data_IF_337960271928
#
_entry.id   IF_337960271928
#
_cell.length_a   1.000
_cell.length_b   1.000
_cell.length_c   1.000
_cell.angle_alpha   90.00
_cell.angle_beta   90.00
_cell.angle_gamma   90.00
#
_symmetry.space_group_name_H-M   'P 1'
#
loop_
_entity.id
_entity.type
_entity.pdbx_description
1 polymer ?
#
# COMPACT_ATOMS: atom_id res chain seq x y z
N UNK A 1 2.97 -29.63 26.49
CA UNK A 1 3.67 -29.18 25.75
C UNK A 1 4.04 -27.65 25.78
N UNK A 2 5.43 -27.11 25.53
CA UNK A 2 5.28 -26.13 25.80
C UNK A 2 5.16 -24.98 24.35
N UNK A 3 4.09 -24.22 23.94
CA UNK A 3 3.91 -23.68 23.11
C UNK A 3 5.43 -22.49 22.76
N UNK A 4 5.96 -22.59 21.73
CA UNK A 4 7.04 -21.63 21.22
C UNK A 4 6.14 -20.27 20.73
N UNK A 5 5.42 -19.15 21.60
CA UNK A 5 5.00 -17.89 20.48
C UNK A 5 6.54 -17.55 19.92
N UNK A 6 6.52 -17.45 18.58
CA UNK A 6 8.04 -16.73 18.06
C UNK A 6 7.20 -15.19 18.61
N UNK A 7 7.62 -14.47 18.99
CA UNK A 7 7.47 -13.01 19.01
C UNK A 7 8.19 -12.83 17.62
N UNK A 8 7.52 -11.76 16.88
CA UNK A 8 8.07 -11.10 15.58
C UNK A 8 8.80 -9.99 16.21
N UNK A 9 10.07 -10.07 17.08
CA UNK A 9 10.77 -8.92 17.38
C UNK A 9 11.45 -8.65 16.29
N UNK A 10 10.93 -7.15 16.02
CA UNK A 10 11.70 -6.49 14.63
C UNK A 10 12.50 -5.74 15.31
N UNK A 11 13.95 -5.75 14.43
CA UNK A 11 15.16 -5.14 15.60
C UNK A 11 14.98 -3.21 14.94
N UNK A 12 15.32 -2.27 15.97
CA UNK A 12 14.67 -1.13 15.97
C UNK A 12 15.52 -0.66 14.94
N UNK A 13 15.05 0.21 13.84
CA UNK A 13 15.77 1.17 12.71
C UNK A 13 16.77 0.72 12.36
N UNK A 14 17.32 -0.21 11.73
CA UNK A 14 18.17 -0.97 11.24
C UNK A 14 19.02 -0.07 10.48
N UNK A 15 20.77 0.14 10.66
CA UNK A 15 21.34 0.53 9.60
C UNK A 15 20.91 0.38 7.57
N UNK A 16 21.26 1.39 6.39
CA UNK A 16 20.76 0.97 5.87
C UNK A 16 21.10 -0.41 5.24
N UNK A 17 20.36 -1.05 4.44
CA UNK A 17 21.03 -2.76 4.07
C UNK A 17 20.71 -2.48 2.71
N UNK A 18 21.96 -2.93 1.72
CA UNK A 18 21.52 -3.01 0.39
C UNK A 18 21.51 -4.71 -0.95
N UNK A 19 20.75 -4.90 -1.40
CA UNK A 19 20.45 -6.28 -2.12
C UNK A 19 20.98 -5.56 -3.87
N UNK A 20 21.67 -6.74 -4.60
CA UNK A 20 21.84 -6.65 -5.78
C UNK A 20 20.48 -8.21 -6.22
N UNK A 21 20.41 -7.90 -7.42
CA UNK A 21 19.35 -9.23 -7.80
C UNK A 21 20.04 -9.18 -9.60
N UNK A 22 19.43 -9.88 -9.90
CA UNK A 22 19.27 -9.79 -11.77
C UNK A 22 17.99 -10.02 -12.16
N UNK A 23 17.56 -9.36 -13.01
CA UNK A 23 16.48 -9.90 -13.77
C UNK A 23 16.42 -9.71 -15.34
N UNK A 24 15.60 -11.10 -15.91
CA UNK A 24 15.42 -11.65 -17.11
C UNK A 24 15.32 -10.84 -18.21
N UNK A 25 15.22 -9.34 -18.87
CA UNK A 25 14.77 -9.17 -19.88
C UNK A 25 13.94 -10.04 -21.19
N UNK A 26 13.26 -9.35 -21.92
CA UNK A 26 13.26 -9.87 -23.51
C UNK A 26 14.56 -9.93 -24.19
N UNK A 27 14.48 -11.03 -24.95
CA UNK A 27 15.35 -11.62 -25.62
C UNK A 27 16.71 -11.90 -25.21
N UNK A 28 16.54 -12.59 -23.88
CA UNK A 28 17.62 -13.34 -23.07
C UNK A 28 19.11 -11.84 -22.38
N UNK A 29 18.74 -10.90 -22.95
CA UNK A 29 19.26 -9.83 -21.82
C UNK A 29 19.33 -10.15 -20.26
N UNK A 30 19.99 -9.30 -19.69
CA UNK A 30 19.85 -9.17 -18.40
C UNK A 30 19.86 -8.16 -17.67
N UNK A 31 19.21 -7.97 -16.61
CA UNK A 31 19.41 -6.29 -15.91
C UNK A 31 20.19 -6.69 -14.50
N UNK A 32 20.57 -5.72 -14.11
CA UNK A 32 20.98 -5.38 -12.60
C UNK A 32 20.16 -4.47 -11.85
N UNK A 33 19.63 -5.30 -11.14
CA UNK A 33 18.65 -4.57 -10.17
C UNK A 33 19.65 -4.43 -8.56
N UNK A 34 19.59 -3.26 -8.20
CA UNK A 34 20.33 -2.61 -6.74
C UNK A 34 18.59 -2.27 -6.09
N UNK A 35 19.11 -2.64 -4.45
CA UNK A 35 18.30 -2.34 -3.71
C UNK A 35 18.94 -1.35 -2.88
N UNK A 36 18.46 -0.59 -2.49
CA UNK A 36 18.96 0.17 -1.54
C UNK A 36 17.24 0.34 -0.17
N UNK A 37 17.70 -0.30 0.85
CA UNK A 37 16.81 -0.05 2.27
C UNK A 37 17.13 0.93 3.12
N UNK A 38 17.20 2.37 3.28
CA UNK A 38 17.47 3.19 4.37
C UNK A 38 17.29 2.99 5.28
N UNK A 39 16.01 2.28 5.19
CA UNK A 39 15.40 2.32 6.63
C UNK A 39 14.33 1.06 6.39
N UNK A 40 13.81 -0.10 7.75
CA UNK A 40 12.58 -0.21 8.04
C UNK A 40 11.30 0.23 8.01
N UNK A 41 10.40 -0.03 7.68
CA UNK A 41 9.20 0.23 8.55
C UNK A 41 8.68 0.55 9.52
N UNK A 42 8.27 1.04 10.28
CA UNK A 42 7.68 1.08 12.14
C UNK A 42 6.57 -0.05 11.82
N UNK A 43 6.08 -0.34 13.46
CA UNK A 43 4.63 -1.01 13.29
C UNK A 43 3.37 0.13 12.96
N UNK A 44 3.46 1.02 13.10
CA UNK A 44 2.73 2.06 12.44
C UNK A 44 2.50 2.38 11.27
N UNK A 45 3.60 2.29 10.32
CA UNK A 45 3.60 2.12 9.15
C UNK A 45 3.36 1.33 8.42
N UNK A 46 3.52 -0.32 8.82
CA UNK A 46 2.60 -1.52 8.61
C UNK A 46 0.92 -1.01 8.89
N UNK A 47 1.11 -1.42 10.41
CA UNK A 47 -0.67 -1.05 10.11
C UNK A 47 -1.09 -0.22 9.72
N UNK A 48 -1.07 1.24 9.19
CA UNK A 48 -1.32 1.82 8.27
C UNK A 48 -1.48 1.47 6.53
N UNK A 49 -0.29 1.21 6.53
CA UNK A 49 -0.66 0.37 4.57
C UNK A 49 -1.80 -1.04 4.72
N UNK A 50 -1.78 -2.24 5.76
CA UNK A 50 -2.39 -3.01 6.31
C UNK A 50 -3.91 -2.50 6.31
N UNK A 51 -4.07 -1.71 7.03
CA UNK A 51 -5.29 -0.88 7.33
C UNK A 51 -6.18 -0.46 6.28
N UNK A 52 -4.91 0.38 4.91
CA UNK A 52 -5.45 1.01 3.72
C UNK A 52 -5.60 0.08 2.84
N UNK A 53 -4.76 -1.46 3.09
CA UNK A 53 -5.34 -2.80 1.97
C UNK A 53 -6.62 -3.03 2.34
N UNK A 54 -6.96 -3.45 3.87
CA UNK A 54 -8.13 -4.08 4.70
C UNK A 54 -9.52 -2.78 4.23
N UNK A 55 -9.11 -1.75 3.75
CA UNK A 55 -10.02 -0.54 3.99
C UNK A 55 -10.59 0.04 2.57
N UNK A 56 -11.55 -1.20 2.52
CA UNK A 56 -12.35 -0.76 1.05
C UNK A 56 -13.42 0.58 1.50
N UNK A 57 -13.40 1.34 2.47
CA UNK A 57 -13.62 2.52 2.67
C UNK A 57 -12.25 3.58 3.04
N UNK A 58 -11.95 4.82 2.35
CA UNK A 58 -11.44 5.43 2.73
C UNK A 58 -11.63 6.28 3.97
N UNK A 59 -10.51 6.48 4.58
CA UNK A 59 -11.10 7.85 6.13
C UNK A 59 -11.55 8.82 5.43
N UNK A 60 -12.82 9.01 6.42
CA UNK A 60 -13.61 10.29 6.04
C UNK A 60 -12.91 11.02 6.59
N UNK A 61 -12.15 12.56 5.81
CA UNK A 61 -11.62 13.45 6.16
C UNK A 61 -12.33 13.99 7.20
N UNK A 62 -12.10 14.20 8.36
CA UNK A 62 -12.77 14.08 9.45
C UNK A 62 -13.72 15.66 9.16
N UNK A 63 -14.70 15.41 8.99
CA UNK A 63 -15.49 16.93 8.26
C UNK A 63 -15.30 17.92 10.19
N UNK A 64 -14.48 18.85 9.59
CA UNK A 64 -15.03 20.24 10.91
C UNK A 64 -16.21 20.20 11.42
N UNK A 65 -16.49 19.46 11.91
CA UNK A 65 -18.19 19.23 12.39
C UNK A 65 -18.67 20.99 12.22
N UNK A 66 -19.64 20.46 11.51
CA UNK A 66 -21.10 21.73 12.02
C UNK A 66 -21.51 20.84 13.32
N UNK A 67 -21.37 22.10 15.09
CA UNK A 67 -22.23 21.19 15.83
C UNK A 67 -23.44 20.77 15.60
N UNK A 68 -23.93 19.78 16.24
CA UNK A 68 -24.81 19.49 15.92
C UNK A 68 -25.88 20.41 16.88
N UNK A 69 -26.76 21.43 16.16
CA UNK A 69 -28.03 22.12 16.77
C UNK A 69 -29.02 20.82 17.43
N UNK A 70 -28.65 21.22 19.12
CA UNK A 70 -28.86 20.79 19.62
C UNK A 70 -30.59 21.59 19.84
N UNK A 71 -31.65 20.68 19.44
CA UNK A 71 -32.56 21.19 19.42
C UNK A 71 -33.55 21.38 20.80
N UNK A 72 -32.94 21.11 22.11
CA UNK A 72 -33.26 21.60 23.42
C UNK A 72 -32.34 22.54 23.72
N UNK A 73 -31.66 23.12 22.93
CA UNK A 73 -31.05 24.27 23.46
C UNK A 73 -31.96 25.81 24.44
N UNK A 74 -31.76 25.75 25.55
CA UNK A 74 -32.34 26.94 25.99
C UNK A 74 -32.55 28.16 25.33
N UNK A 75 -31.08 28.03 24.16
CA UNK A 75 -30.56 29.88 23.94
C UNK A 75 -31.30 30.36 22.67
N UNK A 76 -32.31 29.24 22.39
CA UNK A 76 -33.38 29.42 21.28
C UNK A 76 -34.93 29.91 21.73
N UNK A 77 -35.47 30.40 22.98
CA UNK A 77 -36.40 30.26 23.36
C UNK A 77 -36.88 31.88 23.26
N UNK A 78 -36.36 32.55 22.79
CA UNK A 78 -37.08 33.80 21.88
C UNK A 78 -37.39 34.07 20.31
N UNK A 79 -37.71 32.77 19.45
CA UNK A 79 -37.72 33.29 18.39
C UNK A 79 -39.77 33.47 18.52
N UNK A 80 -40.10 34.72 18.85
CA UNK A 80 -41.45 35.00 18.45
C UNK A 80 -41.97 34.53 17.02
N UNK A 81 -43.26 33.86 16.34
CA UNK A 81 -43.26 33.58 15.37
C UNK A 81 -44.59 34.33 14.71
N UNK A 82 -44.81 35.84 14.88
CA UNK A 82 -46.00 36.38 14.29
C UNK A 82 -45.86 37.54 13.69
N UNK A 83 -46.15 37.59 11.88
CA UNK A 83 -46.43 38.58 11.41
C UNK A 83 -46.78 37.48 9.70
N UNK A 84 -47.94 37.84 9.51
CA UNK A 84 -47.85 37.04 8.37
C UNK A 84 -48.40 38.20 7.05
N UNK A 85 -48.79 36.95 5.79
CA UNK A 85 -48.97 37.12 4.69
C UNK A 85 -48.26 37.95 3.45
N UNK A 86 -48.64 37.46 2.61
CA UNK A 86 -48.74 38.10 1.01
C UNK A 86 -48.41 36.88 -0.46
N UNK A 87 -49.04 36.26 -0.52
CA UNK A 87 -48.92 35.06 -1.47
C UNK A 87 -48.79 36.02 -2.78
N UNK A 88 -48.33 35.31 -3.92
CA UNK A 88 -48.77 34.87 -5.66
C UNK A 88 -47.63 34.00 -6.34
N UNK A 89 -48.44 32.79 -6.74
CA UNK A 89 -47.79 32.48 -8.04
C UNK A 89 -46.54 32.17 -9.10
N UNK A 90 -46.08 30.99 -8.72
CA UNK A 90 -46.33 29.85 -9.61
C UNK A 90 -45.54 29.55 -10.37
N UNK A 91 -45.64 28.14 -11.01
CA UNK A 91 -44.86 27.56 -11.96
C UNK A 91 -43.50 27.80 -12.13
N UNK A 92 -42.92 26.25 -12.01
CA UNK A 92 -41.56 26.19 -12.90
C UNK A 92 -40.64 24.84 -11.93
N UNK A 93 -41.22 23.98 -12.24
CA UNK A 93 -40.57 22.54 -12.48
C UNK A 93 -39.65 22.70 -13.26
N UNK A 94 -38.31 23.35 -12.67
CA UNK A 94 -36.84 23.32 -12.93
C UNK A 94 -35.96 22.24 -12.35
N UNK A 95 -36.37 20.35 -12.30
CA UNK A 95 -35.16 19.96 -11.30
C UNK A 95 -34.14 19.99 -12.65
N UNK A 96 -32.66 20.68 -11.26
CA UNK A 96 -31.47 20.86 -11.52
C UNK A 96 -31.94 18.69 -11.97
N UNK A 97 -31.52 18.29 -12.74
CA UNK A 97 -31.38 17.31 -13.27
C UNK A 97 -29.68 17.33 -12.59
N UNK A 98 -29.29 17.06 -11.75
CA UNK A 98 -27.87 16.74 -10.81
C UNK A 98 -27.42 15.74 -12.28
N UNK A 99 -26.37 16.38 -12.73
CA UNK A 99 -25.47 15.45 -13.05
C UNK A 99 -25.27 14.87 -12.03
N UNK A 100 -25.47 13.61 -12.30
CA UNK A 100 -25.12 12.64 -11.32
C UNK A 100 -23.49 12.63 -10.60
N UNK A 101 -23.31 12.88 -9.74
CA UNK A 101 -22.12 12.83 -8.82
C UNK A 101 -21.65 11.85 -8.91
N UNK A 102 -20.66 11.46 -10.31
CA UNK A 102 -20.23 10.33 -10.50
C UNK A 102 -19.71 9.50 -9.08
N UNK A 103 -20.51 8.34 -8.97
CA UNK A 103 -20.93 7.73 -7.64
C UNK A 103 -18.64 7.38 -7.60
N UNK A 104 -18.70 8.04 -7.12
CA UNK A 104 -17.12 8.11 -6.37
C UNK A 104 -16.66 6.85 -6.08
N UNK A 105 -16.01 6.47 -6.91
CA UNK A 105 -15.65 5.23 -7.42
C UNK A 105 -15.16 3.75 -6.37
N UNK A 106 -16.05 3.33 -5.74
CA UNK A 106 -16.17 2.78 -4.38
C UNK A 106 -14.22 1.82 -4.09
N UNK A 107 -13.81 2.50 -3.03
CA UNK A 107 -12.55 2.63 -2.84
C UNK A 107 -12.25 0.87 -2.94
N UNK A 108 -11.78 0.61 -4.03
CA UNK A 108 -10.75 -0.66 -3.44
C UNK A 108 -9.94 -1.02 -2.57
N UNK A 109 -8.95 -2.17 -1.88
CA UNK A 109 -8.15 -2.29 -1.60
C UNK A 109 -6.53 -1.63 -2.26
N UNK A 110 -6.57 -1.73 -3.59
CA UNK A 110 -5.36 -1.26 -4.57
C UNK A 110 -5.67 0.37 -4.55
N UNK A 111 -6.57 1.04 -4.56
CA UNK A 111 -6.59 2.53 -4.76
C UNK A 111 -6.56 2.94 -3.42
N UNK A 112 -6.96 2.22 -2.51
CA UNK A 112 -6.27 2.75 -1.14
C UNK A 112 -5.18 2.23 -0.31
N UNK A 113 -4.50 1.64 -0.79
CA UNK A 113 -3.14 1.27 -0.60
C UNK A 113 -2.06 1.81 -1.22
N UNK A 114 -2.64 2.59 -2.66
CA UNK A 114 -2.07 3.21 -3.49
C UNK A 114 -1.75 4.76 -2.91
N UNK A 115 -2.93 5.56 -2.27
CA UNK A 115 -3.45 6.49 -1.40
C UNK A 115 -2.76 6.89 -0.18
N UNK A 116 -2.10 5.31 0.82
CA UNK A 116 -1.48 5.33 1.23
C UNK A 116 0.36 5.71 0.97
N UNK A 117 0.24 4.55 0.25
CA UNK A 117 2.16 5.03 -0.57
C UNK A 117 2.86 6.57 -0.71
N UNK A 118 2.01 7.05 -1.51
CA UNK A 118 1.57 8.13 -1.86
C UNK A 118 2.11 9.21 -0.16
N UNK A 119 1.14 9.24 0.59
CA UNK A 119 1.65 9.75 1.58
C UNK A 119 3.26 9.27 2.67
N UNK A 120 2.90 8.04 2.86
CA UNK A 120 4.11 7.37 3.23
C UNK A 120 5.81 8.09 3.29
N UNK A 121 6.20 8.00 4.01
CA UNK A 121 8.20 8.18 3.32
C UNK A 121 8.54 7.48 2.66
N UNK A 122 9.73 7.89 2.22
CA UNK A 122 10.72 7.24 1.53
C UNK A 122 11.34 6.34 2.26
N UNK A 123 11.61 5.19 2.26
CA UNK A 123 12.28 4.31 2.99
C UNK A 123 13.53 3.57 2.41
N UNK A 124 13.42 4.25 1.05
CA UNK A 124 14.36 2.61 0.32
C UNK A 124 14.42 3.26 -1.24
N UNK A 125 15.38 2.81 -2.22
CA UNK A 125 15.02 2.89 -3.57
C UNK A 125 15.51 1.31 -4.31
N UNK A 126 15.11 1.22 -5.14
CA UNK A 126 14.88 0.36 -6.16
C UNK A 126 15.81 0.78 -7.57
N UNK A 127 16.81 0.56 -8.05
CA UNK A 127 17.62 1.00 -9.28
C UNK A 127 17.78 -0.21 -10.10
N UNK A 128 17.56 0.05 -11.56
CA UNK A 128 17.55 -0.79 -12.63
C UNK A 128 19.08 -0.01 -13.59
N UNK A 129 18.85 -0.84 -14.66
CA UNK A 129 19.80 -0.12 -15.91
C UNK A 129 19.54 0.99 -16.21
N UNK A 130 17.84 1.75 -15.31
CA UNK A 130 17.25 3.00 -16.01
C UNK A 130 17.66 4.14 -15.35
N UNK A 131 18.33 5.19 -15.63
CA UNK A 131 17.87 6.39 -15.24
C UNK A 131 16.99 6.93 -13.43
N UNK A 132 16.64 6.20 -13.66
CA UNK A 132 15.29 7.02 -12.18
C UNK A 132 14.98 5.64 -11.40
N UNK A 133 15.54 5.73 -10.17
CA UNK A 133 15.41 4.98 -9.01
C UNK A 133 13.72 4.86 -8.43
N UNK A 134 13.05 3.84 -8.47
CA UNK A 134 11.91 3.67 -8.16
C UNK A 134 11.52 3.73 -6.33
N UNK A 135 11.30 4.84 -5.64
CA UNK A 135 10.84 5.08 -4.46
C UNK A 135 10.61 3.88 -3.80
N UNK A 136 10.97 3.05 -3.00
CA UNK A 136 10.18 2.88 -2.24
C UNK A 136 9.68 3.08 -0.93
N UNK A 137 8.65 2.84 -0.66
CA UNK A 137 7.53 3.64 0.76
C UNK A 137 7.38 2.42 1.35
N UNK A 138 7.37 1.62 1.32
CA UNK A 138 7.50 0.30 2.42
C UNK A 138 8.29 -0.49 2.39
N UNK A 139 9.00 -0.78 3.30
CA UNK A 139 9.50 -2.43 3.62
C UNK A 139 9.68 -2.67 5.02
N UNK A 140 9.58 -3.86 4.97
CA UNK A 140 9.35 -4.92 6.17
C UNK A 140 10.13 -6.49 6.01
N UNK A 141 10.77 -6.99 6.79
CA UNK A 141 11.62 -8.05 7.30
C UNK A 141 11.33 -8.77 8.42
N UNK A 142 10.74 -9.87 8.34
CA UNK A 142 10.40 -11.41 9.19
C UNK A 142 11.68 -11.92 9.11
N UNK A 143 11.83 -12.67 10.18
CA UNK A 143 12.57 -14.08 10.06
C UNK A 143 11.93 -15.32 9.72
N UNK A 144 12.29 -15.98 9.45
CA UNK A 144 11.85 -17.44 9.20
C UNK A 144 12.13 -18.62 9.95
N UNK A 145 11.63 -19.36 9.93
CA UNK A 145 12.11 -20.82 10.61
C UNK A 145 13.03 -21.40 10.81
N UNK A 146 13.75 -21.08 8.74
CA UNK A 146 14.50 -22.03 8.86
C UNK A 146 16.04 -21.06 9.01
N UNK A 147 15.98 -20.17 9.50
CA UNK A 147 17.01 -18.93 9.70
C UNK A 147 17.20 -18.60 8.66
N UNK A 148 16.11 -18.17 7.74
CA UNK A 148 16.36 -17.45 6.62
C UNK A 148 15.01 -15.77 6.80
N UNK A 149 15.40 -15.08 6.07
CA UNK A 149 14.46 -13.78 6.00
C UNK A 149 13.54 -13.77 4.60
N UNK A 150 11.97 -13.25 5.13
CA UNK A 150 11.47 -12.68 4.28
C UNK A 150 11.54 -11.17 3.82
N UNK A 151 11.79 -10.04 3.08
CA UNK A 151 11.53 -8.93 3.28
C UNK A 151 10.79 -8.86 2.09
N UNK A 152 9.77 -7.96 2.42
CA UNK A 152 8.65 -7.22 2.13
C UNK A 152 8.76 -5.70 1.46
N UNK A 153 8.67 -5.45 0.09
CA UNK A 153 8.96 -4.03 -0.28
C UNK A 153 7.78 -3.34 -0.76
N UNK A 154 7.28 -1.93 -1.08
CA UNK A 154 6.60 -1.98 -1.88
C UNK A 154 6.98 -0.57 -2.02
N UNK A 155 7.19 0.28 -3.82
CA UNK A 155 7.48 0.89 -4.48
C UNK A 155 6.53 1.63 -5.02
N UNK A 156 6.47 2.87 -5.03
CA UNK A 156 5.28 4.13 -5.18
C UNK A 156 5.06 3.65 -6.43
N UNK A 157 5.85 3.00 -7.65
CA UNK A 157 5.37 3.35 -9.13
C UNK A 157 5.43 1.85 -9.44
N UNK A 158 4.46 1.66 -10.85
CA UNK A 158 4.88 0.43 -11.00
C UNK A 158 6.79 -0.29 -11.73
N UNK A 159 7.26 -0.71 -11.29
CA UNK A 159 8.24 -1.48 -11.97
C UNK A 159 7.68 -2.95 -12.51
N UNK A 160 8.49 -2.89 -13.89
CA UNK A 160 8.29 -3.75 -14.46
C UNK A 160 9.50 -4.91 -14.51
N UNK A 161 9.95 -6.00 -13.95
CA UNK A 161 10.97 -6.29 -13.85
C UNK A 161 10.48 -7.60 -15.36
N UNK A 162 11.40 -7.56 -16.19
CA UNK A 162 11.25 -8.57 -17.21
C UNK A 162 10.76 -8.72 -18.15
N UNK A 163 10.46 -9.63 -18.79
CA UNK A 163 9.48 -9.82 -20.10
C UNK A 163 7.88 -9.65 -19.47
N UNK A 164 7.13 -8.39 -20.62
CA UNK A 164 5.99 -7.98 -19.83
C UNK A 164 4.92 -9.07 -19.85
N UNK A 165 4.72 -9.43 -18.42
CA UNK A 165 3.13 -10.35 -17.98
C UNK A 165 2.18 -10.30 -19.35
N UNK A 166 1.89 -11.42 -19.85
CA UNK A 166 0.80 -11.12 -21.12
C UNK A 166 -0.54 -10.33 -20.58
N UNK A 167 -0.58 -10.33 -19.06
CA UNK A 167 -1.61 -9.58 -18.39
C UNK A 167 -0.63 -8.33 -17.71
N UNK A 168 -0.59 -6.76 -18.12
CA UNK A 168 -0.10 -5.35 -17.04
C UNK A 168 -0.43 -5.80 -16.04
N UNK A 169 0.30 -5.55 -15.09
CA UNK A 169 0.05 -5.56 -13.60
C UNK A 169 -1.41 -4.78 -13.18
N UNK A 170 -2.24 -5.17 -12.83
CA UNK A 170 -3.22 -4.15 -12.45
C UNK A 170 -2.98 -3.39 -11.19
N UNK A 171 -1.86 -3.17 -10.66
CA UNK A 171 -1.32 -2.40 -9.99
C UNK A 171 -0.27 -1.14 -10.59
N UNK A 172 -1.16 0.20 -9.94
CA UNK A 172 -0.30 1.17 -10.21
C UNK A 172 1.19 1.73 -9.17
N UNK A 173 1.48 0.55 -8.56
CA UNK A 173 3.03 -0.02 -7.34
C UNK A 173 3.20 -1.23 -7.42
N UNK A 174 4.26 -1.55 -7.10
CA UNK A 174 5.11 -2.82 -7.59
C UNK A 174 5.55 -3.21 -5.89
N UNK A 175 4.61 -4.27 -5.23
CA UNK A 175 5.21 -5.25 -4.12
C UNK A 175 6.05 -6.13 -4.93
N UNK A 176 7.44 -6.23 -4.04
CA UNK A 176 8.38 -7.26 -4.25
C UNK A 176 8.85 -7.72 -3.01
N UNK A 177 8.75 -9.43 -2.89
CA UNK A 177 9.00 -9.96 -2.14
C UNK A 177 10.18 -10.79 -1.66
N UNK A 178 11.25 -10.93 -1.05
CA UNK A 178 12.38 -11.38 -1.48
C UNK A 178 12.68 -13.04 -0.32
N UNK A 179 13.12 -13.98 -0.32
CA UNK A 179 13.05 -14.75 0.25
C UNK A 179 14.81 -14.89 0.38
N UNK A 180 15.29 -14.44 1.63
CA UNK A 180 16.38 -15.45 1.68
C UNK A 180 17.24 -16.12 2.91
N UNK A 181 17.70 -17.15 1.98
CA UNK A 181 18.69 -18.19 3.20
C UNK A 181 19.47 -17.40 4.33
N UNK A 182 19.67 -18.36 5.28
CA UNK A 182 20.62 -17.70 6.30
C UNK A 182 22.10 -17.12 5.73
N UNK A 183 22.67 -16.99 4.73
CA UNK A 183 23.81 -16.55 4.40
C UNK A 183 23.15 -15.39 3.19
N UNK A 184 21.97 -14.94 3.31
CA UNK A 184 22.08 -13.54 2.86
C UNK A 184 21.30 -13.67 1.20
N UNK A 185 21.09 -14.84 0.67
CA UNK A 185 21.13 -15.40 -0.63
C UNK A 185 19.87 -15.81 -1.04
N UNK A 186 19.31 -15.28 -2.32
CA UNK A 186 17.66 -16.05 -2.27
C UNK A 186 17.27 -15.69 -3.99
N UNK A 187 16.09 -15.59 -3.63
CA UNK A 187 14.89 -15.13 -4.84
C UNK A 187 13.86 -14.00 -4.26
N UNK A 188 13.47 -13.56 -5.59
CA UNK A 188 12.42 -12.40 -5.27
C UNK A 188 11.46 -12.84 -6.61
N UNK A 189 10.20 -12.29 -5.67
CA UNK A 189 8.88 -12.44 -6.98
C UNK A 189 8.36 -11.32 -6.69
N UNK A 190 7.72 -10.46 -7.94
CA UNK A 190 6.45 -9.36 -7.66
C UNK A 190 5.38 -9.10 -7.83
N UNK A 191 4.73 -8.74 -7.66
CA UNK A 191 3.37 -8.34 -7.88
C UNK A 191 3.29 -8.03 -9.23
N UNK A 192 4.15 -8.07 -10.50
CA UNK A 192 3.94 -7.95 -11.88
C UNK A 192 3.28 -9.62 -12.47
N UNK A 193 3.40 -10.35 -11.50
CA UNK A 193 3.09 -11.67 -11.60
C UNK A 193 2.32 -12.41 -10.52
N UNK A 194 1.84 -12.20 -9.56
CA UNK A 194 1.24 -12.10 -8.63
C UNK A 194 0.38 -11.17 -7.92
N UNK A 195 -0.83 -11.85 -7.32
CA UNK A 195 -1.36 -11.05 -6.33
C UNK A 195 -1.25 -10.96 -5.38
N UNK A 196 -1.64 -9.47 -4.48
CA UNK A 196 -1.31 -9.34 -3.72
C UNK A 196 -2.65 -9.37 -2.52
N UNK A 197 -1.60 -10.04 -1.33
CA UNK A 197 -2.67 -9.77 -0.18
C UNK A 197 -2.46 -9.85 1.18
N UNK A 198 -2.86 -9.44 2.40
CA UNK A 198 -2.79 -9.46 3.52
C UNK A 198 -2.35 -10.66 4.18
N UNK A 199 -1.02 -10.94 4.95
CA UNK A 199 -0.64 -11.86 5.56
C UNK A 199 -0.70 -11.22 7.12
N UNK A 200 -1.58 -12.21 7.63
CA UNK A 200 -2.43 -11.37 9.12
C UNK A 200 -1.09 -12.42 10.34
N UNK A 201 -0.28 -13.32 9.49
CA UNK A 201 0.04 -13.99 10.10
C UNK A 201 1.71 -13.21 10.95
N UNK A 202 2.24 -12.49 9.61
CA UNK A 202 3.89 -12.13 9.40
C UNK A 202 3.23 -10.60 9.63
N UNK A 203 1.55 -10.23 9.79
CA UNK A 203 1.11 -8.58 10.19
C UNK A 203 1.94 -7.81 8.88
N UNK A 204 1.83 -8.43 7.63
CA UNK A 204 2.73 -7.97 6.40
C UNK A 204 1.70 -7.83 4.86
N UNK A 205 1.97 -7.34 4.10
CA UNK A 205 1.26 -7.82 2.92
C UNK A 205 2.28 -8.53 2.25
N UNK A 206 1.81 -9.52 1.32
CA UNK A 206 2.52 -10.65 0.80
C UNK A 206 1.93 -10.94 -0.40
N UNK A 207 2.67 -12.27 -1.34
CA UNK A 207 1.91 -12.31 -2.70
C UNK A 207 1.16 -13.96 -2.16
N UNK A 208 -0.20 -13.79 -2.49
CA UNK A 208 -1.55 -15.09 -2.43
C UNK A 208 -0.77 -16.36 -2.91
N UNK A 209 0.27 -16.81 -3.63
CA UNK A 209 0.88 -17.49 -3.90
C UNK A 209 2.17 -17.71 -4.06
N UNK A 210 2.97 -16.92 -3.11
CA UNK A 210 4.11 -16.93 -3.38
C UNK A 210 4.94 -18.33 -4.17
N UNK A 211 4.55 -19.41 -3.61
CA UNK A 211 5.55 -20.86 -4.12
C UNK A 211 4.86 -21.26 -5.97
N UNK A 212 3.33 -20.33 -6.63
CA UNK A 212 3.57 -21.04 -7.48
C UNK A 212 4.00 -19.49 -8.48
N UNK A 213 4.03 -18.29 -8.06
CA UNK A 213 4.52 -16.78 -8.53
C UNK A 213 5.80 -17.27 -9.16
N UNK A 214 6.32 -16.88 -10.51
CA UNK A 214 7.44 -16.78 -10.99
C UNK A 214 8.77 -15.96 -10.22
N UNK A 215 9.90 -16.96 -10.13
CA UNK A 215 11.15 -16.08 -9.72
C UNK A 215 11.54 -15.02 -10.51
N UNK A 216 11.10 -13.86 -10.32
CA UNK A 216 11.48 -12.67 -11.29
C UNK A 216 13.11 -11.77 -11.14
N UNK A 217 13.27 -11.51 -9.80
CA UNK A 217 14.63 -11.65 -9.24
C UNK A 217 15.65 -12.88 -9.17
N UNK A 218 16.44 -12.61 -9.89
CA UNK A 218 17.59 -13.78 -9.54
C UNK A 218 18.30 -13.83 -8.78
N UNK A 219 19.00 -14.58 -8.11
CA UNK A 219 20.44 -14.34 -7.36
C UNK A 219 20.55 -13.15 -6.89
N UNK A 220 19.72 -13.07 -5.76
CA UNK A 220 19.32 -11.92 -5.10
C UNK A 220 20.26 -12.12 -3.99
N UNK A 221 21.23 -11.15 -3.39
CA UNK A 221 22.56 -11.26 -2.74
C UNK A 221 22.20 -9.97 -1.33
N UNK A 222 22.65 -10.02 -0.17
CA UNK A 222 22.60 -8.80 0.58
C UNK A 222 24.15 -8.44 0.60
N UNK A 223 24.12 -7.51 0.07
CA UNK A 223 25.36 -6.55 0.05
C UNK A 223 26.01 -6.50 1.46
N UNK A 224 27.55 -7.23 1.98
CA UNK A 224 27.68 -6.56 3.47
C UNK A 224 28.49 -5.38 3.26
#
# INVERSE_FOLDING_TARGET
MLAAALACAQTPAGAPVNFTATVDLAGGAHDSIRINILRWSTDADRDQLIGAWNLTAAPTPAGRGRPAIDENDPALADVNPAAGRGGRGGRGGRGGRGGEAAEAPKPTPERSLKAALERAMTVGYVWTSEVTGYAVRYAARSAQPDGGERIVLVTERPFAAGTPAANASPYEFTLIELHLNSKGEGEGKTSATGKIAADAAAKSLGLENYAAAPVVLKSVKRSK
#
